data_IF_389767005825
#
_entry.id   IF_389767005825
#
_cell.length_a   1.000
_cell.length_b   1.000
_cell.length_c   1.000
_cell.angle_alpha   90.00
_cell.angle_beta   90.00
_cell.angle_gamma   90.00
#
_symmetry.space_group_name_H-M   'P 1'
#
loop_
_entity.id
_entity.type
_entity.pdbx_description
1 polymer ?
#
# COMPACT_ATOMS: atom_id res chain seq x y z
N UNK A 1 2.00 -17.82 -11.87
CA UNK A 1 1.08 -17.28 -11.71
C UNK A 1 1.06 -16.65 -13.23
N UNK A 2 0.34 -16.19 -14.08
CA UNK A 2 0.75 -16.43 -15.35
C UNK A 2 0.05 -14.59 -15.93
N UNK A 3 0.08 -14.54 -17.35
CA UNK A 3 -0.02 -13.93 -18.05
C UNK A 3 -1.52 -13.58 -17.98
N UNK A 4 -2.49 -12.27 -17.31
CA UNK A 4 -3.40 -11.82 -17.11
C UNK A 4 -3.74 -11.29 -15.51
N UNK A 5 -2.62 -11.45 -14.72
CA UNK A 5 -3.33 -10.60 -13.22
C UNK A 5 -2.70 -9.34 -13.29
N UNK A 6 -3.72 -8.61 -13.07
CA UNK A 6 -3.91 -7.14 -13.07
C UNK A 6 -3.99 -7.08 -11.41
N UNK A 7 -3.28 -5.63 -11.46
CA UNK A 7 -3.53 -4.84 -10.13
C UNK A 7 -3.96 -3.67 -10.07
N UNK A 8 -5.03 -3.62 -9.79
CA UNK A 8 -5.48 -2.08 -9.11
C UNK A 8 -5.52 -1.29 -8.02
N UNK A 9 -4.97 -0.19 -8.10
CA UNK A 9 -5.21 1.05 -6.81
C UNK A 9 -6.24 1.79 -6.75
N UNK A 10 -6.65 1.07 -5.42
CA UNK A 10 -7.38 1.93 -5.01
C UNK A 10 -7.45 3.65 -3.82
N UNK A 11 -7.49 4.42 -3.98
CA UNK A 11 -6.95 5.70 -3.28
C UNK A 11 -8.33 5.77 -2.43
N UNK A 12 -8.26 6.24 -0.87
CA UNK A 12 -9.50 6.72 -0.31
C UNK A 12 -8.98 8.02 -0.21
N UNK A 13 -10.19 9.06 0.06
CA UNK A 13 -10.02 10.13 -0.17
C UNK A 13 -10.13 10.98 1.25
N UNK A 14 -10.82 10.00 1.85
CA UNK A 14 -10.67 10.21 3.92
C UNK A 14 -9.26 10.09 4.12
N UNK A 15 -8.78 10.79 4.62
CA UNK A 15 -7.32 10.96 5.50
C UNK A 15 -6.86 9.88 6.77
N UNK A 16 -6.19 9.16 7.12
CA UNK A 16 -6.19 8.05 8.08
C UNK A 16 -4.72 8.70 8.96
N UNK A 17 -4.82 7.94 10.19
CA UNK A 17 -3.66 8.14 11.06
C UNK A 17 -2.97 7.46 10.52
N UNK A 18 -1.62 7.50 10.42
CA UNK A 18 -0.31 6.20 9.79
C UNK A 18 -1.26 4.95 10.68
N UNK A 19 -0.77 5.12 12.01
CA UNK A 19 -1.35 3.92 13.29
C UNK A 19 -1.99 3.31 13.01
N UNK A 20 -3.29 3.68 12.10
CA UNK A 20 -4.70 3.09 11.94
C UNK A 20 -4.32 1.98 11.12
N UNK A 21 -3.22 2.08 10.24
CA UNK A 21 -3.15 0.95 8.55
C UNK A 21 -2.97 -0.77 10.10
N UNK A 22 -2.50 -1.14 10.46
CA UNK A 22 -2.08 -2.31 11.42
C UNK A 22 -3.71 -2.94 11.55
N UNK A 23 -4.47 -1.93 12.28
CA UNK A 23 -6.68 -2.25 11.69
C UNK A 23 -6.60 -2.52 10.63
N UNK A 24 -6.20 -1.73 9.48
CA UNK A 24 -7.42 -1.65 8.66
C UNK A 24 -6.39 -2.68 7.60
N UNK A 25 -5.16 -3.84 7.99
CA UNK A 25 -4.54 -4.47 7.23
C UNK A 25 -5.39 -6.28 8.36
N UNK A 26 -5.93 -5.94 9.15
CA UNK A 26 -6.82 -7.40 9.76
C UNK A 26 -8.22 -7.03 9.11
N UNK A 27 -8.32 -6.30 8.79
CA UNK A 27 -10.14 -5.99 8.20
C UNK A 27 -9.92 -6.56 6.69
N UNK A 28 -8.83 -6.39 5.75
CA UNK A 28 -8.68 -6.79 4.61
C UNK A 28 -8.33 -7.95 5.03
N UNK A 29 -7.62 -8.97 5.60
CA UNK A 29 -7.66 -10.21 5.93
C UNK A 29 -8.88 -10.65 6.02
N UNK A 30 -10.05 -10.30 6.79
CA UNK A 30 -11.57 -10.44 6.96
C UNK A 30 -12.20 -11.09 5.73
N UNK A 31 -11.90 -9.70 4.83
CA UNK A 31 -12.89 -9.82 3.61
C UNK A 31 -12.23 -10.64 2.82
N UNK A 32 -10.96 -11.06 3.01
CA UNK A 32 -9.73 -12.12 2.01
C UNK A 32 -10.83 -13.24 2.28
N UNK A 33 -10.70 -13.73 3.55
CA UNK A 33 -11.48 -15.04 4.00
C UNK A 33 -13.01 -15.27 4.09
N UNK A 34 -13.81 -14.19 3.44
CA UNK A 34 -15.17 -13.91 3.67
C UNK A 34 -15.32 -14.18 1.73
N UNK A 35 -14.72 -13.16 0.94
CA UNK A 35 -14.66 -13.88 0.01
C UNK A 35 -14.40 -14.83 -0.98
N UNK A 36 -13.74 -15.37 -0.47
CA UNK A 36 -13.06 -17.43 -0.31
C UNK A 36 -14.17 -17.87 -0.31
N UNK A 37 -14.75 -17.76 0.62
CA UNK A 37 -16.29 -18.65 1.87
C UNK A 37 -17.02 -18.36 0.47
N UNK A 38 -17.50 -17.03 0.02
CA UNK A 38 -18.77 -17.00 -0.75
C UNK A 38 -18.77 -17.30 -2.49
N UNK A 39 -17.02 -17.02 -2.66
CA UNK A 39 -17.27 -16.97 -4.37
C UNK A 39 -16.59 -18.66 -5.03
N UNK A 40 -16.40 -19.89 -3.75
CA UNK A 40 -16.40 -21.03 -3.99
C UNK A 40 -15.00 -20.98 -3.92
N UNK A 41 -14.19 -20.42 -3.65
CA UNK A 41 -12.43 -20.90 -3.72
C UNK A 41 -11.85 -19.68 -4.41
N UNK A 42 -12.99 -18.71 -4.95
CA UNK A 42 -11.74 -17.54 -5.83
C UNK A 42 -10.85 -16.70 -5.08
N UNK A 43 -9.80 -16.65 -5.21
CA UNK A 43 -9.01 -15.68 -4.38
C UNK A 43 -9.00 -14.31 -4.63
N UNK A 44 -9.09 -12.89 -4.14
CA UNK A 44 -8.96 -12.14 -4.24
C UNK A 44 -7.49 -11.43 -2.97
N UNK A 45 -6.91 -10.71 -3.38
CA UNK A 45 -5.60 -10.28 -2.46
C UNK A 45 -6.02 -8.74 -2.56
N UNK A 46 -5.87 -8.50 -1.21
CA UNK A 46 -5.99 -7.10 -0.79
C UNK A 46 -4.49 -6.37 0.00
N UNK A 47 -3.83 -5.62 -0.19
CA UNK A 47 -2.68 -4.95 -0.32
C UNK A 47 -2.84 -3.78 0.55
N UNK A 48 -3.28 -3.53 1.67
CA UNK A 48 -3.24 -2.20 2.15
C UNK A 48 -2.19 -1.45 2.59
N UNK A 49 -1.93 -0.01 2.32
CA UNK A 49 -0.58 0.78 2.61
C UNK A 49 -0.69 1.66 2.90
N UNK A 50 -0.38 2.94 3.51
CA UNK A 50 -0.30 4.60 3.15
C UNK A 50 0.49 5.45 2.32
N UNK A 51 0.37 6.85 2.01
CA UNK A 51 1.09 7.44 1.48
C UNK A 51 0.79 8.83 2.08
N UNK A 52 2.16 9.37 2.09
CA UNK A 52 2.21 10.41 2.62
C UNK A 52 3.28 11.34 1.68
N UNK A 53 3.68 12.70 2.41
CA UNK A 53 4.47 13.44 1.03
C UNK A 53 6.42 12.82 1.16
N UNK A 54 6.43 12.02 2.34
CA UNK A 54 7.70 11.28 2.37
C UNK A 54 8.04 10.01 1.70
N UNK A 55 7.02 9.04 1.37
CA UNK A 55 6.80 7.51 1.20
C UNK A 55 5.43 7.14 1.28
N UNK A 56 5.63 5.98 0.31
CA UNK A 56 4.59 4.81 0.84
C UNK A 56 5.35 3.69 1.03
N UNK A 57 4.01 3.14 1.78
CA UNK A 57 4.21 2.07 3.13
C UNK A 57 3.26 1.13 2.11
N UNK A 58 3.35 -0.11 2.62
CA UNK A 58 2.66 -0.96 2.47
C UNK A 58 2.75 -1.93 3.59
N UNK A 59 1.74 -2.64 4.09
CA UNK A 59 1.84 -3.51 5.31
C UNK A 59 1.56 -5.17 5.20
N UNK A 60 1.97 -6.10 5.93
CA UNK A 60 2.10 -7.14 5.69
C UNK A 60 1.95 -8.01 7.07
N UNK A 61 1.66 -9.52 6.57
CA UNK A 61 1.55 -10.24 8.26
C UNK A 61 3.20 -10.94 8.50
N UNK A 62 3.65 -10.70 6.87
CA UNK A 62 5.64 -11.46 7.02
C UNK A 62 6.77 -10.53 7.87
N UNK A 63 7.63 -11.03 8.30
CA UNK A 63 8.66 -10.44 9.20
C UNK A 63 9.76 -10.31 8.46
N UNK A 64 9.96 -9.71 7.61
CA UNK A 64 11.31 -9.80 6.75
C UNK A 64 11.92 -8.71 7.23
N UNK A 65 13.58 -8.84 6.85
CA UNK A 65 14.67 -8.29 7.52
C UNK A 65 14.50 -6.56 7.41
N UNK A 66 13.35 -6.07 6.50
CA UNK A 66 13.22 -4.52 5.87
C UNK A 66 12.16 -4.22 6.23
N UNK A 67 11.43 -5.15 7.68
CA UNK A 67 9.91 -4.42 8.36
C UNK A 67 9.99 -3.92 9.62
N UNK A 68 9.61 -3.27 9.89
CA UNK A 68 9.06 -2.85 10.98
C UNK A 68 7.63 -3.25 11.54
N UNK A 69 7.55 -3.79 12.89
CA UNK A 69 6.30 -4.03 13.72
C UNK A 69 5.75 -2.98 14.09
N UNK A 70 4.32 -2.75 13.35
CA UNK A 70 3.03 -2.17 13.60
C UNK A 70 2.67 -2.14 14.87
N UNK A 71 2.81 -3.64 15.06
CA UNK A 71 1.48 -4.32 16.02
C UNK A 71 0.41 -4.94 15.48
N UNK A 72 -0.36 -5.62 16.33
CA UNK A 72 -1.31 -6.72 16.02
C UNK A 72 -1.06 -8.37 15.28
N UNK A 73 0.28 -8.02 15.10
CA UNK A 73 1.24 -9.51 14.15
C UNK A 73 1.46 -8.69 12.57
N UNK A 74 0.93 -7.15 12.32
CA UNK A 74 1.42 -6.60 11.44
C UNK A 74 2.81 -5.91 11.21
N UNK A 75 3.72 -5.82 9.91
CA UNK A 75 4.75 -5.23 9.38
C UNK A 75 4.66 -4.31 8.16
N UNK A 76 5.48 -2.85 8.54
CA UNK A 76 5.09 -2.04 7.50
C UNK A 76 6.63 -2.43 6.29
N UNK A 77 6.24 -2.19 5.39
CA UNK A 77 7.52 -1.83 5.24
C UNK A 77 7.57 -0.40 3.98
N UNK A 78 8.39 0.50 4.33
CA UNK A 78 8.96 1.77 3.01
C UNK A 78 8.82 0.46 1.57
N UNK A 79 7.85 0.82 0.39
CA UNK A 79 8.01 0.70 -1.10
C UNK A 79 8.79 1.90 -1.86
N UNK A 80 8.46 2.90 -1.44
CA UNK A 80 9.08 3.75 -2.05
C UNK A 80 9.46 4.82 -1.53
N UNK A 81 10.56 5.65 -1.31
CA UNK A 81 10.79 6.98 -0.90
C UNK A 81 10.42 8.15 -1.71
N UNK A 82 10.19 9.15 -1.51
CA UNK A 82 9.74 10.69 -2.48
C UNK A 82 11.12 11.52 -2.60
N UNK A 83 11.74 11.67 -3.08
CA UNK A 83 13.11 12.33 -2.84
C UNK A 83 13.69 13.07 -4.40
N UNK A 84 14.04 14.27 -4.25
CA UNK A 84 14.52 14.97 -5.20
C UNK A 84 13.31 14.87 -6.45
N UNK A 85 11.98 15.18 -5.91
CA UNK A 85 11.23 15.35 -6.86
C UNK A 85 10.47 14.06 -7.47
N UNK A 86 10.77 12.84 -7.19
CA UNK A 86 10.57 12.07 -7.69
C UNK A 86 10.33 10.37 -6.81
N UNK A 87 9.85 9.59 -6.93
CA UNK A 87 10.15 7.97 -6.37
C UNK A 87 11.11 7.43 -6.53
N UNK A 88 11.75 7.14 -5.16
CA UNK A 88 13.16 6.34 -5.62
C UNK A 88 13.03 4.95 -5.40
N UNK A 89 13.29 3.98 -5.92
CA UNK A 89 13.08 2.83 -5.11
C UNK A 89 13.98 2.21 -4.58
N UNK A 90 14.33 1.12 -3.88
CA UNK A 90 15.11 0.89 -2.73
C UNK A 90 15.44 -0.69 -3.11
N UNK A 91 16.71 -0.99 -2.39
CA UNK A 91 16.97 -2.24 -2.45
C UNK A 91 15.96 -3.87 -2.36
N UNK A 92 14.85 -3.56 -1.79
CA UNK A 92 14.07 -4.69 -1.53
C UNK A 92 12.45 -4.36 -2.43
N UNK A 93 12.54 -3.22 -3.21
CA UNK A 93 10.88 -2.58 -3.92
C UNK A 93 10.49 -3.63 -4.72
N UNK A 94 9.58 -4.60 -4.70
CA UNK A 94 9.18 -5.20 -5.49
C UNK A 94 9.34 -4.70 -7.14
N UNK A 95 9.78 -5.56 -8.16
CA UNK A 95 9.88 -5.61 -9.35
C UNK A 95 8.77 -4.56 -10.16
N UNK A 96 7.53 -4.86 -9.43
CA UNK A 96 6.46 -4.11 -10.06
C UNK A 96 6.55 -2.44 -9.91
N UNK A 97 6.56 -1.96 -8.37
CA UNK A 97 6.60 -1.50 -7.78
C UNK A 97 7.81 -0.20 -8.43
N UNK A 98 8.76 -0.53 -9.33
CA UNK A 98 10.20 -0.01 -9.94
C UNK A 98 9.65 0.20 -11.09
N UNK A 99 8.93 -0.08 -11.82
CA UNK A 99 8.22 0.43 -13.12
C UNK A 99 7.98 1.94 -13.07
N UNK A 100 8.06 2.65 -13.97
CA UNK A 100 7.41 3.84 -14.66
C UNK A 100 6.16 4.33 -14.30
N UNK A 101 5.26 3.09 -14.85
CA UNK A 101 3.99 3.00 -14.96
C UNK A 101 3.31 3.16 -13.30
N UNK A 102 4.07 2.21 -12.52
CA UNK A 102 3.66 2.66 -10.91
C UNK A 102 3.95 3.60 -10.18
N UNK A 103 4.98 4.02 -10.47
CA UNK A 103 5.72 5.96 -10.18
C UNK A 103 5.09 6.43 -10.77
N UNK A 104 4.58 6.46 -12.04
CA UNK A 104 3.46 7.66 -12.61
C UNK A 104 2.03 8.10 -11.14
N UNK A 105 1.37 6.60 -11.33
CA UNK A 105 0.09 6.17 -10.54
C UNK A 105 0.31 7.10 -8.99
N UNK A 106 1.41 6.95 -8.37
CA UNK A 106 1.94 6.97 -6.63
C UNK A 106 2.21 8.64 -7.21
N UNK A 107 2.77 9.32 -8.11
CA UNK A 107 3.49 10.61 -8.20
C UNK A 107 1.49 11.42 -8.33
N UNK A 108 0.71 10.77 -9.10
CA UNK A 108 -0.44 11.63 -9.47
C UNK A 108 -1.45 11.57 -8.04
N UNK A 109 -0.86 10.08 -7.13
CA UNK A 109 -1.90 10.10 -6.15
C UNK A 109 -1.50 10.93 -4.83
N UNK A 110 0.08 11.36 -5.15
CA UNK A 110 0.89 12.39 -3.69
C UNK A 110 0.36 14.00 -4.32
N UNK A 111 0.10 13.84 -5.41
CA UNK A 111 -0.22 15.04 -5.73
C UNK A 111 -1.69 15.36 -5.14
N UNK A 112 -2.13 14.52 -5.45
CA UNK A 112 -4.09 14.94 -4.92
C UNK A 112 -3.83 15.02 -3.36
N UNK A 113 -2.99 14.10 -2.40
CA UNK A 113 -2.67 14.39 -1.70
C UNK A 113 -2.17 15.71 -0.97
N UNK A 114 -1.00 16.13 -1.63
CA UNK A 114 -0.46 17.46 -0.97
C UNK A 114 -1.84 18.62 -1.03
N UNK A 115 -2.49 18.34 -2.52
CA UNK A 115 -3.80 19.35 -2.12
C UNK A 115 -4.46 19.11 -1.18
N UNK A 116 -4.91 17.85 -0.70
CA UNK A 116 -5.85 17.55 0.17
C UNK A 116 -5.61 17.86 1.70
N UNK A 117 -4.01 18.16 2.27
CA UNK A 117 -4.23 18.63 2.92
C UNK A 117 -3.70 19.87 3.21
N UNK A 118 -3.25 20.32 1.92
CA UNK A 118 -3.50 21.68 2.09
C UNK A 118 -4.82 22.67 2.39
N UNK A 119 -6.15 22.00 1.66
CA UNK A 119 -7.56 22.17 1.99
C UNK A 119 -7.54 22.22 3.53
N UNK A 120 -7.10 21.03 3.96
CA UNK A 120 -7.66 20.77 5.45
C UNK A 120 -6.50 21.78 6.85
N UNK A 121 -5.50 22.39 6.03
CA UNK A 121 -4.60 23.38 6.66
C UNK A 121 -5.36 24.73 6.78
#
# INVERSE_FOLDING_TARGET
MGAGLKRKFVFFKDLIEPGAISGIKLRTIELEDRFLNEKGGRRINLDPGYLNLAKIVLVSTKDYSHRIYLGNGIYGEVTLVYSGNDYRILPHTYPDFRTEEYREIFRKAREKFRDRIKQSG
#
